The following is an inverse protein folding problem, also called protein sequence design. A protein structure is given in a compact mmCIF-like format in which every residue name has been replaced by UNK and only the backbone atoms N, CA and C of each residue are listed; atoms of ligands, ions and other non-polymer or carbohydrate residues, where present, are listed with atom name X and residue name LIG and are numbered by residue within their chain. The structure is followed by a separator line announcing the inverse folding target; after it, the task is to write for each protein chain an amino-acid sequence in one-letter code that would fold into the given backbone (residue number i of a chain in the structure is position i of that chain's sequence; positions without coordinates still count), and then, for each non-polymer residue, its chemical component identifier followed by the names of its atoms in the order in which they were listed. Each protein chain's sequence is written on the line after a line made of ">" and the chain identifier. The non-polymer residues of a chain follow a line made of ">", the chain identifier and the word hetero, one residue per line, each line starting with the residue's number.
data_IF_686342022248
#
_entry.id   IF_686342022248
#
_cell.length_a   1.000
_cell.length_b   1.000
_cell.length_c   1.000
_cell.angle_alpha   90.00
_cell.angle_beta   90.00
_cell.angle_gamma   90.00
#
_symmetry.space_group_name_H-M   'P 1'
#
loop_
_entity.id
_entity.type
_entity.pdbx_description
1 polymer ?
#
# COMPACT_ATOMS: atom_id res chain seq x y z
N UNK A 1 -26.20 -0.48 -18.69
CA UNK A 1 -25.46 -1.19 -18.33
C UNK A 1 -24.14 -0.92 -17.50
N UNK A 2 -23.52 -2.04 -16.26
CA UNK A 2 -22.31 -1.83 -15.41
C UNK A 2 -21.27 -2.01 -16.13
N UNK A 3 -20.27 -0.55 -16.93
CA UNK A 3 -19.45 -1.52 -17.85
C UNK A 3 -18.13 -0.87 -17.12
N UNK A 4 -17.90 -1.24 -15.64
CA UNK A 4 -17.14 -0.89 -15.45
C UNK A 4 -15.90 0.04 -15.74
N UNK A 5 -16.65 0.67 -15.92
CA UNK A 5 -16.02 2.56 -16.30
C UNK A 5 -15.99 3.61 -15.58
N UNK A 6 -17.07 3.23 -14.40
CA UNK A 6 -17.10 4.50 -13.50
C UNK A 6 -15.66 4.86 -12.92
N UNK A 7 -16.20 6.27 -12.50
CA UNK A 7 -14.43 6.98 -11.77
C UNK A 7 -14.85 6.51 -10.28
N UNK A 8 -13.88 6.47 -9.51
CA UNK A 8 -13.65 6.36 -7.83
C UNK A 8 -13.27 8.05 -7.69
N UNK A 9 -13.90 7.64 -6.34
CA UNK A 9 -13.85 8.91 -5.16
C UNK A 9 -12.76 8.51 -4.64
N UNK A 10 -11.90 7.63 -3.93
CA UNK A 10 -10.78 7.29 -3.04
C UNK A 10 -10.82 5.87 -3.38
N UNK A 11 -9.45 5.56 -3.27
CA UNK A 11 -8.87 4.42 -3.09
C UNK A 11 -8.39 4.29 -1.24
N UNK A 12 -8.86 3.32 -0.21
CA UNK A 12 -8.29 3.15 0.72
C UNK A 12 -7.51 1.90 0.99
N UNK A 13 -6.25 1.43 1.63
CA UNK A 13 -5.59 0.24 1.73
C UNK A 13 -5.99 -0.45 3.67
N UNK A 14 -6.32 -1.37 3.89
CA UNK A 14 -6.20 -1.76 5.32
C UNK A 14 -5.48 -3.32 4.93
N UNK A 15 -4.29 -2.96 5.21
CA UNK A 15 -4.02 -4.52 6.28
C UNK A 15 -4.16 -4.73 7.34
N UNK A 16 -3.95 -5.80 7.37
CA UNK A 16 -4.62 -6.91 8.70
C UNK A 16 -3.20 -8.21 8.98
N UNK A 17 -2.94 -8.33 10.46
CA UNK A 17 -1.81 -9.51 10.56
C UNK A 17 -3.19 -10.49 10.30
N UNK A 18 -2.41 -11.98 9.90
CA UNK A 18 -3.15 -12.84 9.66
C UNK A 18 -3.21 -13.85 11.08
N UNK A 19 -3.00 -15.27 10.91
CA UNK A 19 -3.12 -16.29 11.95
C UNK A 19 -1.68 -16.33 13.18
N UNK A 20 -0.91 -15.95 12.41
CA UNK A 20 0.33 -15.63 12.65
C UNK A 20 0.84 -14.54 13.05
N UNK A 21 0.37 -13.45 14.16
CA UNK A 21 0.80 -12.33 14.29
C UNK A 21 2.12 -12.36 15.41
N UNK A 22 3.26 -11.50 15.16
CA UNK A 22 4.49 -11.15 15.39
C UNK A 22 4.49 -9.53 15.80
N UNK A 23 6.28 -9.56 16.93
CA UNK A 23 6.44 -8.22 17.56
C UNK A 23 6.79 -7.37 15.53
N UNK A 24 7.21 -7.71 14.56
CA UNK A 24 6.49 -7.33 13.25
C UNK A 24 5.54 -7.29 13.36
N UNK A 25 4.24 -7.24 13.57
CA UNK A 25 2.81 -6.49 13.15
C UNK A 25 2.36 -5.81 14.59
N UNK A 26 2.67 -6.12 15.71
CA UNK A 26 2.47 -5.60 16.76
C UNK A 26 2.89 -4.33 17.82
N UNK A 27 4.11 -4.22 16.76
CA UNK A 27 5.18 -2.86 17.59
C UNK A 27 4.52 -2.19 16.50
N UNK A 28 4.53 -0.83 16.67
CA UNK A 28 4.48 0.37 15.96
C UNK A 28 5.55 1.04 15.70
N UNK A 29 6.07 0.80 16.24
CA UNK A 29 7.56 1.80 16.00
C UNK A 29 8.49 1.47 15.86
N UNK A 30 8.87 -0.26 15.88
CA UNK A 30 9.65 -0.82 15.62
C UNK A 30 9.65 -2.21 14.88
N UNK A 31 8.22 -2.32 14.88
CA UNK A 31 8.00 -3.49 13.93
C UNK A 31 8.03 -3.07 12.39
N UNK A 32 7.55 -3.83 11.69
CA UNK A 32 7.47 -3.71 9.73
C UNK A 32 6.89 -1.67 9.40
N UNK A 33 7.66 -1.10 8.70
CA UNK A 33 6.85 -0.30 8.35
C UNK A 33 6.63 -0.82 6.62
N UNK A 34 5.71 0.24 6.57
CA UNK A 34 4.95 -0.07 5.58
C UNK A 34 4.65 1.57 4.62
N UNK A 35 5.39 1.59 3.29
CA UNK A 35 5.79 2.79 2.30
C UNK A 35 5.04 1.83 1.04
N UNK A 36 4.23 3.19 0.27
CA UNK A 36 3.74 3.02 -1.00
C UNK A 36 4.37 3.85 -1.86
N UNK A 37 4.54 3.83 -3.29
CA UNK A 37 5.48 5.11 -4.48
C UNK A 37 4.38 4.06 -5.52
N UNK A 38 3.71 5.42 -5.95
CA UNK A 38 3.87 5.19 -7.93
C UNK A 38 5.19 5.60 -8.60
N UNK A 39 4.68 4.81 -9.51
CA UNK A 39 5.66 5.40 -10.78
C UNK A 39 4.74 5.45 -11.92
N UNK A 40 5.05 6.88 -12.11
CA UNK A 40 4.60 7.07 -13.82
C UNK A 40 4.22 6.11 -14.94
N UNK A 41 5.31 4.98 -15.12
CA UNK A 41 5.40 4.12 -15.90
C UNK A 41 5.74 3.04 -15.09
N UNK A 42 5.88 0.98 -15.66
CA UNK A 42 6.25 -0.09 -14.81
C UNK A 42 7.26 0.36 -14.61
N UNK A 43 7.41 -0.25 -13.18
CA UNK A 43 8.48 -0.26 -12.47
C UNK A 43 9.45 -1.72 -13.63
N UNK A 44 10.99 -1.33 -13.14
CA UNK A 44 11.97 -2.36 -13.83
C UNK A 44 12.78 -2.71 -12.64
N UNK A 45 13.02 -4.01 -12.82
CA UNK A 45 14.42 -5.09 -11.95
C UNK A 45 13.06 -6.35 -11.20
N UNK A 46 13.97 -7.38 -12.11
CA UNK A 46 13.34 -8.99 -11.63
C UNK A 46 13.19 -9.29 -10.19
N UNK A 47 14.33 -8.81 -9.02
CA UNK A 47 14.27 -8.56 -7.80
C UNK A 47 14.81 -7.29 -7.06
N UNK A 48 14.66 -6.71 -5.86
CA UNK A 48 14.81 -5.49 -5.37
C UNK A 48 16.08 -5.08 -5.49
N UNK A 49 16.35 -4.05 -5.69
CA UNK A 49 15.55 -2.48 -5.83
C UNK A 49 15.27 -2.04 -7.19
N UNK A 50 14.09 -2.26 -7.30
CA UNK A 50 13.18 -2.03 -8.40
C UNK A 50 13.26 -0.12 -8.73
N UNK A 51 12.97 -0.03 -10.22
CA UNK A 51 13.78 1.17 -10.52
C UNK A 51 12.45 2.18 -11.43
N UNK A 52 12.36 2.94 -10.94
CA UNK A 52 11.44 4.27 -11.68
C UNK A 52 11.93 4.86 -12.69
N UNK A 53 11.96 4.29 -14.15
CA UNK A 53 12.06 5.76 -15.14
C UNK A 53 11.28 7.10 -15.20
N UNK A 54 9.90 7.03 -14.90
CA UNK A 54 9.68 7.91 -14.94
C UNK A 54 9.32 8.83 -13.65
N UNK A 55 7.92 9.92 -13.28
CA UNK A 55 8.19 10.18 -12.05
C UNK A 55 7.48 9.30 -11.36
N UNK A 56 8.28 9.52 -9.67
CA UNK A 56 7.64 8.70 -8.91
C UNK A 56 6.64 9.89 -8.08
N UNK A 57 5.59 9.25 -6.98
CA UNK A 57 4.74 9.91 -6.27
C UNK A 57 4.80 8.93 -4.54
N UNK A 58 4.64 9.61 -4.48
CA UNK A 58 4.24 9.27 -2.60
C UNK A 58 2.91 8.90 -2.51
N UNK A 59 2.23 7.41 -2.06
CA UNK A 59 1.08 7.28 -2.35
C UNK A 59 0.75 6.96 -1.14
N UNK A 60 1.47 6.48 0.16
CA UNK A 60 1.11 6.28 1.48
C UNK A 60 2.70 5.85 1.99
N UNK A 61 3.02 7.27 3.05
CA UNK A 61 4.46 7.70 3.33
C UNK A 61 4.32 6.39 4.35
N UNK A 62 5.61 6.19 4.64
CA UNK A 62 6.32 5.32 5.99
C UNK A 62 5.50 5.39 7.31
N UNK A 63 4.89 4.24 7.34
CA UNK A 63 4.41 3.79 9.42
C UNK A 63 3.83 2.30 9.47
N UNK A 64 3.33 2.24 10.32
CA UNK A 64 3.24 0.85 10.47
C UNK A 64 2.11 -0.13 9.68
N UNK A 65 2.87 -1.44 9.78
CA UNK A 65 2.63 -2.15 8.54
C UNK A 65 1.26 -2.61 8.57
N UNK A 66 0.87 -2.89 9.98
CA UNK A 66 -0.92 -2.93 10.42
C UNK A 66 -1.02 -1.62 10.21
N UNK A 67 -2.18 -1.39 9.54
CA UNK A 67 -2.92 -0.24 9.33
C UNK A 67 -4.69 -0.51 8.93
N UNK A 68 -5.64 0.42 9.40
CA UNK A 68 -7.43 0.39 8.78
C UNK A 68 -7.27 1.75 7.81
N UNK A 69 -7.95 1.39 6.98
CA UNK A 69 -8.28 2.41 6.26
C UNK A 69 -8.07 3.31 5.56
N UNK A 70 -6.58 3.47 5.40
CA UNK A 70 -5.51 4.44 5.08
C UNK A 70 -6.00 5.11 3.76
N UNK A 71 -6.24 6.36 3.50
CA UNK A 71 -6.88 6.79 2.25
C UNK A 71 -5.13 6.97 1.30
N UNK A 72 -5.59 6.48 -0.20
CA UNK A 72 -4.45 5.98 -0.96
C UNK A 72 -4.04 7.26 -1.70
N UNK A 73 -3.29 8.37 -1.75
CA UNK A 73 -2.91 9.54 -2.56
C UNK A 73 -2.62 9.44 -3.44
N UNK A 74 -2.28 10.39 -4.56
CA UNK A 74 -1.64 10.93 -5.58
C UNK A 74 -2.21 9.62 -6.94
N UNK A 75 -3.04 9.37 -6.51
CA UNK A 75 -3.94 7.87 -7.69
C UNK A 75 -4.23 8.41 -8.92
N UNK A 76 -4.29 7.71 -10.14
CA UNK A 76 -4.00 8.23 -11.15
C UNK A 76 -5.21 7.34 -12.08
N UNK A 77 -5.13 6.44 -10.84
CA UNK A 77 -6.31 5.24 -11.48
C UNK A 77 -7.82 5.59 -10.71
N UNK A 78 -7.85 6.79 -10.11
CA UNK A 78 -9.52 7.27 -9.83
C UNK A 78 -10.13 7.83 -10.77
N UNK A 79 -9.62 7.59 -12.34
CA UNK A 79 -10.60 7.40 -13.26
C UNK A 79 -9.95 6.50 -14.46
N UNK A 80 -11.52 6.63 -14.68
CA UNK A 80 -11.48 5.35 -15.45
C UNK A 80 -10.15 4.88 -16.91
N UNK A 81 -9.70 3.85 -16.89
CA UNK A 81 -8.99 3.32 -17.92
C UNK A 81 -7.40 3.89 -17.48
N UNK A 82 -7.46 4.52 -16.71
CA UNK A 82 -6.25 4.91 -15.83
C UNK A 82 -6.00 4.00 -15.03
N UNK A 83 -4.35 3.71 -14.62
CA UNK A 83 -3.36 2.61 -13.98
C UNK A 83 -2.45 3.15 -13.25
N UNK A 84 -2.13 3.23 -11.73
CA UNK A 84 -0.90 3.35 -11.40
C UNK A 84 -0.03 2.24 -11.31
N UNK A 85 0.98 2.30 -11.21
CA UNK A 85 2.39 1.07 -10.76
C UNK A 85 2.63 1.42 -9.75
N UNK A 86 1.96 0.63 -8.82
CA UNK A 86 2.46 0.91 -7.29
C UNK A 86 3.48 -0.15 -6.68
N UNK A 87 4.51 0.66 -6.54
CA UNK A 87 5.69 -0.17 -5.62
C UNK A 87 5.24 -0.33 -3.77
N UNK A 88 4.88 -1.47 -3.53
CA UNK A 88 5.08 -1.65 -2.33
C UNK A 88 6.81 -2.27 -1.40
N UNK A 89 7.03 -0.85 -0.41
CA UNK A 89 8.11 -1.39 0.82
C UNK A 89 7.70 -1.95 1.64
N UNK A 90 8.14 -2.83 2.16
CA UNK A 90 8.16 -3.24 3.84
C UNK A 90 9.66 -3.45 4.64
N UNK A 91 9.67 -2.61 5.43
CA UNK A 91 11.45 -2.23 6.02
C UNK A 91 11.09 -2.41 7.36
N UNK A 92 12.13 -3.51 7.98
CA UNK A 92 11.94 -3.56 9.22
C UNK A 92 13.04 -2.38 9.86
N UNK A 93 12.67 -1.28 10.73
CA UNK A 93 13.52 -0.09 11.23
C UNK A 93 14.68 -0.81 12.19
N UNK A 94 16.25 -0.55 12.05
CA UNK A 94 17.08 -0.92 12.47
C UNK A 94 17.25 -0.32 14.18
N UNK A 95 16.44 -0.17 14.97
CA UNK A 95 15.83 0.01 16.07
C UNK A 95 15.33 -0.97 16.75
N UNK A 96 14.82 -2.70 15.65
CA UNK A 96 14.24 -3.52 16.30
C UNK A 96 15.41 -4.60 16.92
N UNK A 97 15.27 -4.70 18.16
CA UNK A 97 15.83 -5.75 18.96
C UNK A 97 16.16 -7.44 18.72
N UNK A 98 16.61 -7.57 19.14
CA UNK A 98 16.72 -9.64 19.14
C UNK A 98 15.72 -10.18 19.56
N UNK A 99 14.96 -9.27 20.03
CA UNK A 99 13.42 -9.93 20.55
C UNK A 99 12.36 -10.27 19.29
N UNK A 100 13.01 -9.55 17.94
CA UNK A 100 12.57 -10.12 16.71
C UNK A 100 13.14 -10.87 16.11
N UNK A 101 14.15 -11.81 16.97
CA UNK A 101 15.05 -12.39 15.97
C UNK A 101 13.97 -13.72 15.70
N UNK A 102 13.81 -14.25 14.55
CA UNK A 102 13.33 -15.73 14.21
C UNK A 102 11.87 -15.49 13.84
N UNK A 103 11.46 -14.15 14.73
CA UNK A 103 9.61 -13.75 14.32
C UNK A 103 9.09 -13.91 13.06
N UNK A 104 7.77 -14.32 12.79
CA UNK A 104 7.59 -14.81 11.13
C UNK A 104 6.07 -14.10 11.64
N UNK A 105 5.23 -13.17 10.12
CA UNK A 105 4.21 -12.78 10.07
C UNK A 105 3.45 -13.00 8.83
N UNK A 106 2.13 -13.17 8.95
CA UNK A 106 1.45 -13.11 7.68
C UNK A 106 0.80 -11.94 7.80
N UNK A 107 1.06 -11.10 6.24
CA UNK A 107 0.22 -10.11 6.37
C UNK A 107 -0.69 -9.83 5.37
N UNK A 108 -2.04 -9.28 5.34
CA UNK A 108 -2.97 -9.23 4.67
C UNK A 108 -3.47 -8.23 3.96
N UNK A 109 -3.35 -7.75 2.71
CA UNK A 109 -3.72 -6.72 1.84
C UNK A 109 -5.19 -6.64 1.38
N UNK A 110 -5.83 -5.51 2.03
CA UNK A 110 -7.15 -5.64 1.41
C UNK A 110 -6.86 -4.10 0.26
N UNK A 111 -7.10 -3.70 -0.67
CA UNK A 111 -7.70 -2.32 -1.26
C UNK A 111 -8.52 -2.35 -1.59
N UNK A 112 -9.55 -1.37 -1.14
CA UNK A 112 -11.01 -0.43 -1.58
C UNK A 112 -11.08 0.41 -2.08
N UNK A 113 -11.71 0.20 -3.33
CA UNK A 113 -12.23 1.47 -3.97
C UNK A 113 -13.28 1.50 -3.75
N UNK A 114 -13.82 3.15 -3.54
CA UNK A 114 -14.96 3.43 -3.31
C UNK A 114 -15.37 4.12 -4.66
N UNK A 115 -16.68 3.96 -4.86
CA UNK A 115 -17.29 4.72 -6.21
C UNK A 115 -17.73 6.15 -6.12
N UNK A 116 -17.84 7.06 -6.91
CA UNK A 116 -17.75 8.45 -6.28
C UNK A 116 -19.64 8.24 -6.74
N UNK A 117 -19.94 9.28 -4.92
CA UNK A 117 -21.23 9.61 -4.97
C UNK A 117 -22.05 10.23 -5.61
N UNK A 118 -22.94 9.96 -6.18
CA UNK A 118 -24.18 10.43 -7.03
C UNK A 118 -24.18 11.83 -6.64
N UNK A 119 -23.91 12.72 -7.36
CA UNK A 119 -24.39 14.33 -7.18
C UNK A 119 -25.55 14.42 -7.93
N UNK A 120 -27.11 14.46 -7.35
CA UNK A 120 -28.63 14.17 -8.04
C UNK A 120 -28.95 15.05 -9.53
N UNK A 121 -29.29 14.42 -10.53
CA UNK A 121 -29.81 14.77 -11.57
C UNK A 121 -30.17 16.02 -11.21
#
# INVERSE_FOLDING_TARGET
>A
ANTGNSDLNNVTLTTSAGATASLLTTDVTNGLQLTIENCSVAWTGATAPYNCAGTKTTVLASGPVIAANKALNNLTSLASTKTDNLKVTTALPAAANNDFQGATSTIAFAFTGTQRTETTK
#
